data_IF_755797428881
#
_entry.id   IF_755797428881
#
_cell.length_a   1.000
_cell.length_b   1.000
_cell.length_c   1.000
_cell.angle_alpha   90.00
_cell.angle_beta   90.00
_cell.angle_gamma   90.00
#
_symmetry.space_group_name_H-M   'P 1'
#
loop_
_entity.id
_entity.type
_entity.pdbx_description
1 polymer ?
#
# COMPACT_ATOMS: atom_id res chain seq x y z
N UNK A 1 -2.96 17.33 3.01
CA UNK A 1 -1.76 17.74 3.86
C UNK A 1 -2.20 17.51 5.31
N UNK A 2 -3.02 17.21 6.04
CA UNK A 2 -3.38 16.69 7.44
C UNK A 2 -2.72 15.53 7.26
N UNK A 3 -3.11 14.46 6.84
CA UNK A 3 -2.51 13.12 6.46
C UNK A 3 -0.80 12.99 6.59
N UNK A 4 0.19 13.79 5.68
CA UNK A 4 1.14 13.60 5.94
C UNK A 4 1.83 13.78 7.65
N UNK A 5 1.46 14.98 7.70
CA UNK A 5 1.85 15.26 9.85
C UNK A 5 1.50 14.31 10.48
N UNK A 6 0.19 13.53 10.27
CA UNK A 6 -0.58 12.26 11.76
C UNK A 6 0.56 11.35 10.80
N UNK A 7 1.00 10.82 9.84
CA UNK A 7 2.40 10.08 9.46
C UNK A 7 3.51 10.40 10.35
N UNK A 8 4.14 11.88 9.88
CA UNK A 8 5.05 12.22 10.43
C UNK A 8 5.29 11.89 12.34
N UNK A 9 4.19 12.04 12.67
CA UNK A 9 4.23 12.41 14.68
C UNK A 9 4.52 10.70 14.96
N UNK A 10 3.42 9.39 14.00
CA UNK A 10 3.75 8.28 14.29
C UNK A 10 5.09 7.81 14.36
N UNK A 11 5.69 8.37 13.01
CA UNK A 11 6.88 7.69 12.88
C UNK A 11 8.05 8.22 13.98
N UNK A 12 7.93 9.62 14.07
CA UNK A 12 8.68 9.87 15.51
C UNK A 12 8.06 10.05 16.50
N UNK A 13 7.24 9.09 16.84
CA UNK A 13 7.03 8.53 18.40
C UNK A 13 7.40 7.00 18.39
N UNK A 14 7.16 6.50 16.93
CA UNK A 14 8.02 4.57 16.97
C UNK A 14 9.55 4.94 17.13
N UNK A 15 10.22 6.21 16.69
CA UNK A 15 11.96 6.03 16.65
C UNK A 15 11.99 6.39 18.01
N UNK A 16 11.23 6.83 19.28
CA UNK A 16 11.96 7.06 20.23
C UNK A 16 11.73 5.94 21.18
N UNK A 17 10.77 4.83 20.88
CA UNK A 17 10.72 3.96 21.91
C UNK A 17 11.80 2.77 22.09
N UNK A 18 12.76 2.69 21.07
CA UNK A 18 13.99 2.11 20.95
C UNK A 18 14.16 0.48 21.31
N UNK A 19 13.34 -0.30 21.10
CA UNK A 19 13.06 -1.67 21.44
C UNK A 19 12.67 -2.02 20.31
N UNK A 20 12.48 -1.30 19.06
CA UNK A 20 12.18 -2.14 17.48
C UNK A 20 13.20 -2.73 16.88
N UNK A 21 14.62 -2.80 17.08
CA UNK A 21 15.59 -2.62 16.10
C UNK A 21 15.75 -4.58 15.72
N UNK A 22 15.19 -5.31 16.45
CA UNK A 22 15.14 -7.06 16.31
C UNK A 22 13.47 -7.35 15.18
N UNK A 23 12.85 -5.93 15.01
CA UNK A 23 11.12 -6.82 14.39
C UNK A 23 11.21 -5.76 13.62
N UNK A 24 12.16 -4.00 13.68
CA UNK A 24 11.95 -3.71 12.15
C UNK A 24 11.71 -3.59 10.85
N UNK A 25 12.67 -4.44 10.17
CA UNK A 25 12.85 -4.89 8.98
C UNK A 25 11.00 -5.34 8.21
N UNK A 26 9.95 -6.63 9.28
CA UNK A 26 8.81 -6.41 8.61
C UNK A 26 8.06 -5.05 9.29
N UNK A 27 7.97 -4.70 10.14
CA UNK A 27 7.20 -3.09 9.86
C UNK A 27 7.16 -2.42 9.32
N UNK A 28 8.62 -2.10 8.59
CA UNK A 28 8.57 -1.31 7.58
C UNK A 28 8.51 -1.89 6.16
N UNK A 29 8.05 -2.70 5.81
CA UNK A 29 7.64 -3.78 4.78
C UNK A 29 5.86 -3.44 4.69
N UNK A 30 5.62 -3.50 5.80
CA UNK A 30 4.41 -3.09 5.95
C UNK A 30 3.35 -1.72 6.28
N UNK A 31 4.34 -0.41 6.72
CA UNK A 31 4.16 0.15 6.26
C UNK A 31 4.35 1.10 4.90
N UNK A 32 5.28 0.45 4.04
CA UNK A 32 5.60 0.63 2.90
C UNK A 32 4.52 0.38 1.54
N UNK A 33 4.32 -0.88 1.92
CA UNK A 33 2.80 -1.30 1.29
C UNK A 33 1.80 -0.57 1.50
N UNK A 34 1.22 -0.90 2.61
CA UNK A 34 0.35 0.37 2.43
C UNK A 34 0.69 1.92 2.21
N UNK A 35 1.45 2.40 2.33
CA UNK A 35 1.78 3.96 1.44
C UNK A 35 1.44 3.46 0.21
N UNK A 36 2.42 2.53 -0.19
CA UNK A 36 2.03 2.69 -1.80
C UNK A 36 0.78 2.34 -2.14
N UNK A 37 -0.18 1.04 -1.29
CA UNK A 37 -1.36 0.87 -2.07
C UNK A 37 -2.77 2.39 -2.07
N UNK A 38 -2.68 2.89 -0.81
CA UNK A 38 -3.32 4.11 -0.73
C UNK A 38 -2.59 5.31 -1.99
N UNK A 39 -1.62 5.49 -2.25
CA UNK A 39 -0.75 6.33 -3.24
C UNK A 39 -1.38 5.92 -4.73
N UNK A 40 -1.35 4.24 -4.59
CA UNK A 40 -1.61 4.06 -6.41
C UNK A 40 -3.26 4.11 -6.21
N UNK A 41 -3.81 4.08 -5.54
CA UNK A 41 -5.91 3.46 -5.71
C UNK A 41 -5.92 5.61 -5.83
N UNK A 42 -4.99 6.47 -5.01
CA UNK A 42 -6.22 7.42 -5.00
C UNK A 42 -5.64 8.46 -6.29
N UNK A 43 -4.55 8.02 -7.10
CA UNK A 43 -3.81 8.79 -7.80
C UNK A 43 -4.74 7.83 -9.38
N UNK A 44 -5.14 6.76 -9.51
CA UNK A 44 -5.67 5.41 -10.19
C UNK A 44 -7.07 6.31 -11.05
N UNK A 45 -8.22 6.15 -10.28
CA UNK A 45 -8.96 6.77 -10.57
C UNK A 45 -9.24 8.10 -11.11
N UNK A 46 -8.64 9.37 -10.66
CA UNK A 46 -8.24 10.31 -11.54
C UNK A 46 -7.71 10.40 -12.66
N UNK A 47 -6.77 9.68 -13.04
CA UNK A 47 -6.01 9.40 -13.91
C UNK A 47 -6.62 8.75 -15.49
N UNK A 48 -7.83 7.46 -14.64
CA UNK A 48 -8.95 6.86 -15.62
C UNK A 48 -9.28 7.93 -16.44
N UNK A 49 -10.20 8.95 -15.40
CA UNK A 49 -11.33 9.60 -15.45
C UNK A 49 -10.86 11.15 -16.15
N UNK A 50 -9.44 11.06 -16.04
CA UNK A 50 -8.89 12.29 -16.96
C UNK A 50 -8.24 12.26 -17.91
N UNK A 51 -7.25 11.90 -18.21
CA UNK A 51 -5.86 11.83 -19.13
C UNK A 51 -6.62 10.66 -20.15
N UNK A 52 -7.22 9.72 -20.08
CA UNK A 52 -7.89 8.41 -20.29
C UNK A 52 -9.37 8.53 -20.72
N UNK A 53 -9.70 9.64 -20.67
CA UNK A 53 -11.05 10.25 -21.02
C UNK A 53 -12.18 8.72 -20.66
N UNK A 54 -12.14 8.17 -19.88
CA UNK A 54 -13.00 6.27 -19.85
C UNK A 54 -14.24 6.51 -18.65
N UNK A 55 -15.29 6.12 -18.93
CA UNK A 55 -16.46 6.55 -18.16
C UNK A 55 -16.08 6.36 -16.75
N UNK A 56 -16.75 6.83 -15.72
CA UNK A 56 -17.07 6.66 -14.46
C UNK A 56 -16.88 5.62 -14.41
N UNK A 57 -17.84 4.52 -14.89
CA UNK A 57 -17.92 3.40 -14.55
C UNK A 57 -17.22 1.92 -15.25
N UNK A 58 -16.48 2.05 -15.95
CA UNK A 58 -15.44 1.30 -16.60
C UNK A 58 -13.83 1.94 -15.54
N UNK A 59 -13.77 3.07 -15.05
CA UNK A 59 -13.20 3.06 -13.98
C UNK A 59 -13.00 2.85 -13.24
N UNK A 60 -14.51 3.04 -12.17
CA UNK A 60 -14.44 1.63 -11.12
C UNK A 60 -14.62 0.63 -11.20
N UNK A 61 -14.46 0.06 -12.30
CA UNK A 61 -14.59 -1.69 -12.55
C UNK A 61 -12.55 -1.71 -12.37
N UNK A 62 -12.22 -1.38 -13.09
CA UNK A 62 -10.30 -1.05 -13.20
C UNK A 62 -9.96 -1.30 -11.69
N UNK A 63 -10.29 0.18 -10.90
CA UNK A 63 -9.97 0.26 -9.78
C UNK A 63 -10.57 -1.19 -8.82
N UNK A 64 -12.05 -1.84 -9.01
CA UNK A 64 -11.87 -2.93 -7.67
C UNK A 64 -10.93 -3.86 -8.21
N UNK A 65 -10.94 -4.17 -9.46
CA UNK A 65 -10.00 -5.33 -10.20
C UNK A 65 -8.62 -4.80 -9.10
N UNK A 66 -8.10 -3.71 -9.50
CA UNK A 66 -7.15 -3.28 -8.82
C UNK A 66 -6.73 -3.67 -7.44
N UNK A 67 -7.81 -3.34 -6.47
CA UNK A 67 -7.83 -3.73 -5.02
C UNK A 67 -8.24 -4.84 -4.48
N UNK A 68 -8.68 -6.09 -5.12
CA UNK A 68 -8.93 -7.47 -5.81
C UNK A 68 -7.40 -8.08 -5.98
N UNK A 69 -6.35 -7.56 -6.63
CA UNK A 69 -5.30 -8.29 -7.38
C UNK A 69 -4.65 -7.65 -6.44
N UNK A 70 -4.42 -6.81 -5.91
CA UNK A 70 -3.31 -6.63 -4.21
C UNK A 70 -3.51 -7.49 -3.11
N UNK A 71 -4.73 -7.57 -2.72
CA UNK A 71 -5.39 -8.17 -1.75
C UNK A 71 -4.79 -9.59 -1.62
N UNK A 72 -4.85 -10.38 -3.00
CA UNK A 72 -4.28 -11.45 -3.90
C UNK A 72 -3.28 -11.61 -3.59
N UNK A 73 -2.47 -10.52 -3.85
CA UNK A 73 -0.52 -10.78 -4.13
C UNK A 73 -0.13 -11.34 -3.10
N UNK A 74 -0.60 -10.26 -1.41
CA UNK A 74 0.48 -10.78 -0.66
C UNK A 74 -0.17 -12.64 -0.08
N UNK A 75 -1.03 -13.18 -0.57
CA UNK A 75 -1.05 -14.97 -0.55
C UNK A 75 -0.22 -15.53 -1.53
N UNK A 76 0.11 -14.77 -2.61
CA UNK A 76 1.07 -15.52 -3.59
C UNK A 76 2.51 -15.53 -3.42
N UNK A 77 2.30 -14.21 -2.50
CA UNK A 77 4.22 -13.56 -2.18
C UNK A 77 4.60 -14.32 -0.60
N UNK A 78 3.50 -14.75 -0.07
CA UNK A 78 3.88 -15.78 0.93
C UNK A 78 3.82 -17.40 0.76
N UNK A 79 3.69 -17.49 -0.23
CA UNK A 79 3.53 -19.15 -0.90
C UNK A 79 4.37 -19.03 -1.47
N UNK A 80 5.09 -18.42 -2.63
CA UNK A 80 6.62 -18.23 -2.78
C UNK A 80 7.94 -18.23 -1.39
N UNK A 81 7.47 -16.85 -0.79
CA UNK A 81 8.24 -17.37 0.21
C UNK A 81 8.10 -18.65 1.07
N UNK A 82 7.62 -19.44 1.23
CA UNK A 82 7.54 -20.60 2.06
C UNK A 82 7.68 -21.68 1.27
N UNK A 83 7.35 -21.87 0.06
CA UNK A 83 8.50 -22.50 -0.77
C UNK A 83 9.83 -22.78 -1.42
N UNK A 84 10.37 -21.36 -1.35
CA UNK A 84 11.55 -21.41 -2.13
C UNK A 84 12.86 -20.56 -0.85
N UNK A 85 12.16 -20.03 0.06
CA UNK A 85 13.43 -19.14 1.20
C UNK A 85 12.83 -19.43 2.07
N UNK A 86 11.96 -20.82 2.65
CA UNK A 86 12.16 -21.51 3.97
C UNK A 86 12.90 -22.71 3.78
#
# INVERSE_FOLDING_TARGET
MRWFLKARLCVRAWLLLGLAAEFIPCERVEIAERFAYYGISSNLISYLTGPLGQSTVSAAESVNVWSGTTSMLPLVGAFIADSFLG
#
